data_IF_123824721523
#
_entry.id   IF_123824721523
#
_cell.length_a   1.000
_cell.length_b   1.000
_cell.length_c   1.000
_cell.angle_alpha   90.00
_cell.angle_beta   90.00
_cell.angle_gamma   90.00
#
_symmetry.space_group_name_H-M   'P 1'
#
loop_
_entity.id
_entity.type
_entity.pdbx_description
1 polymer ?
#
# COMPACT_ATOMS: atom_id res chain seq x y z
N UNK A 1 15.76 -14.16 21.91
CA UNK A 1 16.04 -15.23 20.77
C UNK A 1 15.31 -16.32 21.56
N UNK A 2 14.07 -16.84 20.14
CA UNK A 2 13.65 -18.05 20.51
C UNK A 2 14.49 -18.81 20.45
N UNK A 3 14.18 -20.27 21.65
CA UNK A 3 15.33 -21.43 21.82
C UNK A 3 15.59 -21.91 20.56
N UNK A 4 15.31 -21.87 19.31
CA UNK A 4 15.40 -22.98 18.25
C UNK A 4 16.41 -21.52 17.53
N UNK A 5 17.05 -20.30 17.80
CA UNK A 5 17.74 -19.49 16.96
C UNK A 5 19.22 -19.97 17.06
N UNK A 6 19.69 -20.23 18.31
CA UNK A 6 21.04 -20.62 18.67
C UNK A 6 21.06 -21.90 18.05
N UNK A 7 20.29 -22.68 18.17
CA UNK A 7 20.35 -24.14 17.41
C UNK A 7 20.46 -24.23 16.32
N UNK A 8 19.74 -23.29 14.99
CA UNK A 8 19.75 -23.29 13.62
C UNK A 8 20.68 -22.46 13.23
N UNK A 9 21.62 -21.47 14.60
CA UNK A 9 22.50 -20.71 14.16
C UNK A 9 21.84 -19.14 13.18
N UNK A 10 21.05 -19.10 13.41
CA UNK A 10 20.20 -17.83 13.18
C UNK A 10 20.08 -16.41 13.40
N UNK A 11 21.04 -15.98 12.80
CA UNK A 11 21.26 -14.58 12.88
C UNK A 11 19.97 -13.32 13.38
N UNK A 12 18.54 -13.99 12.99
CA UNK A 12 17.56 -12.87 13.13
C UNK A 12 16.33 -14.08 13.42
N UNK A 13 14.65 -13.72 14.04
CA UNK A 13 14.37 -14.41 13.85
C UNK A 13 13.18 -14.47 12.64
N UNK A 14 12.90 -16.13 11.91
CA UNK A 14 12.87 -16.08 10.61
C UNK A 14 11.44 -16.35 10.57
N UNK A 15 10.45 -16.25 11.26
CA UNK A 15 9.13 -16.00 11.83
C UNK A 15 8.31 -15.28 12.63
N UNK A 16 8.30 -13.83 11.91
CA UNK A 16 7.65 -12.81 12.80
C UNK A 16 6.35 -12.70 11.80
N UNK A 17 5.22 -12.44 12.87
CA UNK A 17 3.95 -11.58 11.93
C UNK A 17 3.91 -10.72 11.12
N UNK A 18 5.36 -9.72 11.36
CA UNK A 18 5.32 -8.34 10.28
C UNK A 18 5.89 -9.06 9.09
N UNK A 19 5.41 -8.52 8.01
CA UNK A 19 6.01 -9.17 6.88
C UNK A 19 7.45 -8.73 6.37
N UNK A 20 8.76 -9.06 6.39
CA UNK A 20 10.65 -9.03 5.98
C UNK A 20 10.62 -8.87 4.59
N UNK A 21 10.47 -7.77 3.54
CA UNK A 21 11.24 -8.06 2.86
C UNK A 21 12.28 -9.27 2.55
N UNK A 22 13.37 -9.30 3.26
CA UNK A 22 14.60 -9.82 3.48
C UNK A 22 14.28 -11.69 3.45
N UNK A 23 13.55 -11.71 4.15
CA UNK A 23 13.41 -13.25 3.62
C UNK A 23 12.25 -13.95 2.41
N UNK A 24 11.96 -12.68 1.40
CA UNK A 24 11.04 -12.93 0.75
C UNK A 24 12.14 -13.59 -0.75
N UNK A 25 11.18 -15.33 -0.53
CA UNK A 25 11.44 -16.03 -1.61
C UNK A 25 10.92 -15.71 -2.42
N UNK A 26 11.03 -15.37 -4.26
CA UNK A 26 10.75 -15.36 -4.95
C UNK A 26 10.67 -15.95 -5.65
N UNK A 27 9.68 -17.05 -5.99
CA UNK A 27 9.06 -17.91 -7.13
C UNK A 27 8.79 -17.77 -8.39
N UNK A 28 8.64 -17.84 -9.55
CA UNK A 28 8.82 -17.15 -11.29
C UNK A 28 7.42 -16.45 -10.74
N UNK A 29 6.23 -16.82 -10.59
CA UNK A 29 5.25 -16.18 -10.51
C UNK A 29 5.44 -14.61 -9.58
N UNK A 30 5.76 -14.67 -8.38
CA UNK A 30 6.14 -13.89 -7.75
C UNK A 30 7.04 -12.72 -8.11
N UNK A 31 8.45 -13.12 -8.71
CA UNK A 31 9.11 -12.42 -9.56
C UNK A 31 8.30 -11.54 -11.10
N UNK A 32 7.36 -12.45 -11.88
CA UNK A 32 6.76 -11.63 -12.59
C UNK A 32 5.65 -10.74 -11.93
N UNK A 33 5.31 -11.11 -11.02
CA UNK A 33 3.91 -10.09 -10.43
C UNK A 33 4.79 -9.33 -9.61
N UNK A 34 6.12 -9.12 -9.07
CA UNK A 34 6.54 -7.97 -8.59
C UNK A 34 7.39 -7.09 -10.01
N UNK A 35 7.79 -8.06 -10.68
CA UNK A 35 8.36 -6.92 -12.43
C UNK A 35 7.20 -5.92 -12.98
N UNK A 36 5.55 -6.21 -12.96
CA UNK A 36 3.97 -5.71 -13.04
C UNK A 36 4.09 -4.56 -12.29
N UNK A 37 4.68 -4.96 -10.59
CA UNK A 37 4.12 -3.97 -10.05
C UNK A 37 5.26 -2.70 -10.00
N UNK A 38 6.66 -2.97 -10.35
CA UNK A 38 7.70 -1.81 -11.00
C UNK A 38 7.40 -1.36 -11.99
N UNK A 39 6.92 -2.04 -12.93
CA UNK A 39 6.65 -1.15 -14.73
C UNK A 39 5.38 -0.05 -13.79
N UNK A 40 4.15 -0.66 -13.20
CA UNK A 40 2.82 0.50 -13.17
C UNK A 40 3.74 1.51 -12.02
N UNK A 41 4.28 1.06 -11.09
CA UNK A 41 4.71 2.17 -10.38
C UNK A 41 5.77 3.39 -10.87
N UNK A 42 6.27 2.38 -12.19
CA UNK A 42 7.32 3.28 -13.14
C UNK A 42 6.27 4.24 -14.05
N UNK A 43 5.57 3.28 -14.83
CA UNK A 43 4.63 3.80 -15.64
C UNK A 43 3.63 4.68 -15.16
N UNK A 44 3.44 4.96 -13.98
CA UNK A 44 2.21 5.70 -13.49
C UNK A 44 0.97 5.39 -13.56
N UNK A 45 0.61 3.95 -13.61
CA UNK A 45 -0.30 3.38 -14.41
C UNK A 45 -1.70 3.51 -12.94
N UNK A 46 -2.64 4.12 -13.54
CA UNK A 46 -3.89 4.62 -12.81
C UNK A 46 -4.39 3.27 -11.86
N UNK A 47 -4.63 2.33 -12.10
CA UNK A 47 -4.74 1.23 -11.33
C UNK A 47 -3.96 -0.20 -11.44
N UNK A 48 -3.77 -0.98 -10.72
CA UNK A 48 -3.19 -2.05 -10.69
C UNK A 48 -3.90 -3.03 -9.84
N UNK A 49 -4.66 -4.06 -10.09
CA UNK A 49 -4.87 -5.45 -9.47
C UNK A 49 -3.57 -6.76 -8.93
N UNK A 50 -3.80 -7.14 -8.23
CA UNK A 50 -2.98 -8.52 -7.45
C UNK A 50 -3.73 -9.29 -6.88
N UNK A 51 -4.09 -10.42 -7.89
CA UNK A 51 -4.86 -11.30 -7.34
C UNK A 51 -3.55 -12.58 -6.53
N UNK A 52 -4.62 -13.54 -6.24
CA UNK A 52 -3.86 -14.41 -5.33
C UNK A 52 -4.66 -15.33 -3.94
N UNK A 53 -4.21 -16.19 -3.82
CA UNK A 53 -4.74 -16.65 -2.87
C UNK A 53 -4.35 -16.11 -1.22
N UNK A 54 -4.94 -16.24 -0.05
CA UNK A 54 -4.58 -15.97 1.16
C UNK A 54 -2.73 -16.83 1.36
N UNK A 55 -2.04 -15.66 2.22
CA UNK A 55 -0.46 -15.85 2.20
C UNK A 55 0.06 -16.48 1.39
N UNK A 56 -0.09 -16.00 -0.30
CA UNK A 56 1.09 -16.10 -1.29
C UNK A 56 1.46 -15.27 -1.17
N UNK A 57 1.91 -14.13 0.14
CA UNK A 57 3.09 -13.15 -0.18
C UNK A 57 2.41 -12.10 -0.89
N UNK A 58 1.10 -11.54 -1.46
CA UNK A 58 0.87 -10.36 -2.07
C UNK A 58 1.17 -9.22 -1.30
N UNK A 59 0.56 -8.74 0.35
CA UNK A 59 1.42 -7.74 0.85
C UNK A 59 2.78 -7.52 0.89
N UNK A 60 3.58 -8.20 0.77
CA UNK A 60 4.92 -8.50 1.16
C UNK A 60 5.97 -8.08 -0.09
N UNK A 61 4.84 -8.53 -1.75
CA UNK A 61 5.26 -8.00 -2.93
C UNK A 61 5.26 -6.05 -3.09
N UNK A 62 4.19 -5.81 -2.33
CA UNK A 62 3.64 -4.65 -2.16
C UNK A 62 4.80 -3.61 -1.91
N UNK A 63 4.96 -3.86 -0.94
CA UNK A 63 5.95 -3.65 0.41
C UNK A 63 7.33 -3.30 -0.25
N UNK A 64 7.76 -4.97 -1.26
CA UNK A 64 9.14 -4.72 -1.22
C UNK A 64 9.16 -3.92 -2.53
N UNK A 65 8.36 -3.40 -3.94
CA UNK A 65 7.72 -2.88 -4.58
C UNK A 65 8.26 -1.53 -4.53
N UNK A 66 7.59 -0.76 -3.35
CA UNK A 66 7.27 0.01 -2.43
C UNK A 66 8.79 0.72 -2.07
N UNK A 67 9.28 -0.35 -1.12
CA UNK A 67 10.65 -0.09 -0.83
C UNK A 67 12.00 0.31 -1.46
N UNK A 68 11.94 0.01 -2.91
CA UNK A 68 13.08 -0.03 -4.09
C UNK A 68 12.02 1.45 -4.42
N UNK A 69 11.26 1.98 -3.86
CA UNK A 69 11.30 3.35 -4.79
C UNK A 69 12.30 4.61 -4.34
N UNK A 70 13.35 4.38 -3.18
CA UNK A 70 13.93 4.78 -2.16
C UNK A 70 13.25 6.16 -1.89
N UNK A 71 14.20 7.59 -2.13
CA UNK A 71 13.63 8.72 -1.56
C UNK A 71 12.96 9.58 -2.69
N UNK A 72 12.03 9.02 -3.52
CA UNK A 72 11.19 9.72 -4.57
C UNK A 72 10.35 10.62 -3.70
N UNK A 73 9.44 11.77 -3.78
CA UNK A 73 8.81 12.41 -2.92
C UNK A 73 7.22 11.85 -3.31
N UNK A 74 7.34 10.63 -3.11
CA UNK A 74 6.21 10.17 -3.33
C UNK A 74 5.47 10.00 -1.70
N UNK A 75 4.31 9.30 -2.29
CA UNK A 75 3.31 9.23 -1.06
C UNK A 75 2.29 7.89 -1.49
N UNK A 76 2.63 7.51 -0.33
CA UNK A 76 1.67 5.84 -0.69
C UNK A 76 1.20 5.44 0.56
N UNK A 77 -0.62 5.41 0.93
CA UNK A 77 -1.39 5.04 1.48
C UNK A 77 -1.91 3.70 1.67
N UNK A 78 -1.73 3.01 2.64
CA UNK A 78 -2.05 1.71 2.75
C UNK A 78 -3.37 1.26 3.52
N UNK A 79 -4.59 0.58 3.07
CA UNK A 79 -5.43 0.55 3.52
C UNK A 79 -5.37 -1.38 3.97
N UNK A 80 -5.21 -1.79 4.74
CA UNK A 80 -4.95 -3.11 5.96
C UNK A 80 -6.64 -3.57 5.90
N UNK A 81 -7.23 -2.73 6.21
CA UNK A 81 -9.08 -3.42 6.62
C UNK A 81 -9.80 -2.54 6.30
N UNK A 82 -10.07 -2.72 4.87
CA UNK A 82 -10.99 -2.00 3.99
C UNK A 82 -12.57 -2.07 4.49
N UNK A 83 -12.93 -2.98 5.50
CA UNK A 83 -14.28 -2.69 6.49
C UNK A 83 -15.20 -1.34 7.20
N UNK A 84 -14.34 -0.22 6.47
CA UNK A 84 -14.74 0.86 7.15
C UNK A 84 -15.98 1.66 6.93
N UNK A 85 -17.25 1.81 7.33
CA UNK A 85 -17.84 2.47 7.25
C UNK A 85 -17.02 3.86 6.04
N UNK A 86 -18.32 4.55 5.17
CA UNK A 86 -18.00 5.45 3.77
C UNK A 86 -17.21 6.41 4.59
N UNK A 87 -17.93 7.30 5.85
CA UNK A 87 -17.46 8.28 6.65
C UNK A 87 -15.81 8.30 7.26
N UNK A 88 -15.86 7.06 7.93
CA UNK A 88 -14.22 6.75 8.47
C UNK A 88 -13.80 6.50 7.99
N UNK A 89 -13.74 6.16 6.35
CA UNK A 89 -12.62 5.93 5.36
C UNK A 89 -11.73 7.00 4.71
N UNK A 90 -12.96 8.31 4.52
CA UNK A 90 -12.66 9.59 4.10
C UNK A 90 -11.52 10.40 5.31
N UNK A 91 -12.08 9.64 6.63
CA UNK A 91 -11.26 10.31 7.87
C UNK A 91 -10.01 9.95 7.81
N UNK A 92 -9.89 8.44 7.73
CA UNK A 92 -8.63 7.81 7.63
C UNK A 92 -7.62 8.08 6.80
N UNK A 93 -8.08 8.28 5.39
CA UNK A 93 -7.64 8.77 4.04
C UNK A 93 -6.88 10.31 3.89
N UNK A 94 -7.67 11.29 4.75
CA UNK A 94 -7.23 12.37 5.34
C UNK A 94 -6.45 12.41 6.33
N UNK A 95 -6.32 12.08 7.19
CA UNK A 95 -5.21 11.61 8.27
C UNK A 95 -4.06 11.12 7.19
N UNK A 96 -4.13 9.57 7.02
CA UNK A 96 -2.88 9.30 6.26
C UNK A 96 -2.14 10.22 5.29
N UNK A 97 -2.74 11.10 4.63
CA UNK A 97 -2.73 12.10 3.56
C UNK A 97 -2.23 13.53 4.19
N UNK A 98 -1.78 14.10 5.78
CA UNK A 98 -1.89 14.90 6.51
C UNK A 98 -2.75 15.93 5.45
N UNK A 99 -3.75 15.46 5.89
CA UNK A 99 -5.28 16.91 5.04
C UNK A 99 -5.20 17.40 6.40
N UNK A 100 -5.97 18.41 6.07
CA UNK A 100 -6.85 19.61 7.09
C UNK A 100 -8.04 18.66 7.75
N UNK A 101 -8.44 19.04 9.15
CA UNK A 101 -9.68 18.81 9.87
C UNK A 101 -10.60 19.01 9.38
N UNK A 102 -10.95 20.34 8.45
CA UNK A 102 -12.27 20.27 8.07
C UNK A 102 -11.65 19.32 6.51
N UNK A 103 -11.28 18.61 6.06
CA UNK A 103 -10.68 17.35 5.55
C UNK A 103 -11.63 16.20 5.49
N UNK A 104 -11.40 15.96 6.98
CA UNK A 104 -11.83 14.48 7.84
C UNK A 104 -13.14 14.86 7.52
N UNK A 105 -13.93 15.87 7.67
CA UNK A 105 -15.29 15.66 7.70
C UNK A 105 -16.53 16.41 6.41
N UNK A 106 -15.47 16.53 5.26
CA UNK A 106 -16.05 17.42 4.02
C UNK A 106 -15.38 16.69 3.21
N UNK A 107 -16.69 16.07 2.09
CA UNK A 107 -15.98 15.09 1.10
C UNK A 107 -15.07 16.16 0.08
N UNK A 108 -15.82 17.33 -0.07
CA UNK A 108 -15.51 18.55 -1.22
C UNK A 108 -14.16 18.79 -1.07
N UNK A 109 -13.86 19.25 0.40
CA UNK A 109 -12.61 19.97 0.65
C UNK A 109 -11.72 18.52 0.83
N UNK A 110 -11.77 16.98 1.31
CA UNK A 110 -10.69 16.01 0.93
C UNK A 110 -10.46 16.24 -0.45
N UNK A 111 -11.56 16.09 -1.22
CA UNK A 111 -10.96 16.14 -2.41
C UNK A 111 -10.02 17.17 -3.11
N UNK A 112 -10.50 18.72 -2.86
CA UNK A 112 -9.54 19.25 -3.23
C UNK A 112 -8.38 19.79 -2.90
N UNK A 113 -8.07 19.56 -1.59
CA UNK A 113 -6.59 19.23 -0.66
C UNK A 113 -6.30 18.14 -1.47
N UNK A 114 -6.49 17.00 -1.62
CA UNK A 114 -5.81 15.86 -1.86
C UNK A 114 -5.43 15.44 -3.56
N UNK A 115 -6.36 16.53 -3.82
CA UNK A 115 -6.18 17.39 -6.06
C UNK A 115 -4.61 18.00 -5.90
N UNK A 116 -4.55 18.80 -4.33
CA UNK A 116 -4.05 19.77 -4.87
C UNK A 116 -2.13 19.34 -4.24
N UNK A 117 -2.36 18.32 -3.33
CA UNK A 117 -1.33 17.58 -2.84
C UNK A 117 -0.66 16.29 -4.05
N UNK A 118 -1.51 15.54 -4.72
CA UNK A 118 -1.33 14.50 -6.00
C UNK A 118 -0.73 15.87 -7.38
N UNK A 119 -1.52 16.60 -7.53
CA UNK A 119 -0.35 17.68 -8.34
C UNK A 119 0.70 18.35 -8.06
N UNK A 120 1.12 18.96 -6.93
CA UNK A 120 1.98 19.12 -5.91
C UNK A 120 3.02 18.03 -6.17
N UNK A 121 2.93 16.47 -5.73
CA UNK A 121 4.00 15.62 -5.85
C UNK A 121 4.33 15.33 -7.48
N UNK A 122 3.41 15.30 -8.04
CA UNK A 122 3.60 15.05 -9.54
C UNK A 122 4.16 16.19 -10.52
N UNK A 123 4.38 17.70 -9.71
CA UNK A 123 5.00 18.21 -10.50
C UNK A 123 6.81 18.46 -10.02
N UNK A 124 6.82 17.75 -8.65
CA UNK A 124 8.16 17.25 -8.06
C UNK A 124 8.83 15.78 -8.79
N UNK A 125 7.98 15.41 -9.41
CA UNK A 125 8.17 14.00 -9.95
C UNK A 125 8.23 13.12 -8.92
N UNK A 126 7.42 12.48 -7.88
CA UNK A 126 7.01 11.97 -6.87
C UNK A 126 5.02 11.48 -7.66
N UNK A 127 5.14 10.10 -7.01
CA UNK A 127 3.59 9.81 -7.05
C UNK A 127 2.69 9.67 -5.82
N UNK A 128 1.94 9.98 -6.09
CA UNK A 128 0.56 9.12 -4.95
C UNK A 128 -0.55 8.54 -4.95
N UNK A 129 0.11 7.35 -4.59
CA UNK A 129 -0.74 6.06 -4.28
C UNK A 129 -1.91 5.53 -2.79
N UNK A 130 -2.84 4.91 -3.40
CA UNK A 130 -3.67 4.20 -2.59
C UNK A 130 -3.42 2.55 -2.73
N UNK A 131 -3.13 1.94 -1.65
CA UNK A 131 -3.01 0.79 -1.68
C UNK A 131 -3.58 0.09 -0.93
N UNK A 132 -4.82 -0.76 -1.42
CA UNK A 132 -6.22 -1.44 -0.83
C UNK A 132 -5.96 -2.60 -0.49
N UNK A 133 -5.37 -3.47 0.79
CA UNK A 133 -5.52 -4.70 0.91
C UNK A 133 -6.44 -5.09 1.37
N UNK A 134 -6.63 -6.54 0.87
CA UNK A 134 -7.96 -7.77 1.26
C UNK A 134 -9.50 -6.42 0.96
N UNK A 135 -9.06 -6.22 -0.87
CA UNK A 135 -9.87 -5.26 -1.27
C UNK A 135 -11.31 -6.09 -1.46
N UNK A 136 -11.20 -7.62 -1.17
CA UNK A 136 -12.92 -8.54 -1.45
C UNK A 136 -13.20 -8.24 0.04
N UNK A 137 -12.86 -7.62 0.82
CA UNK A 137 -13.47 -7.24 2.17
C UNK A 137 -14.20 -5.59 1.91
N UNK A 138 -14.25 -4.94 0.83
CA UNK A 138 -14.50 -3.67 1.19
C UNK A 138 -16.07 -3.63 0.60
N UNK A 139 -16.95 -2.95 1.25
CA UNK A 139 -17.99 -2.50 1.18
C UNK A 139 -17.64 -1.88 -0.39
N UNK A 140 -19.39 -2.35 -1.28
CA UNK A 140 -19.71 -1.72 -2.67
C UNK A 140 -19.46 -0.52 -2.79
N UNK A 141 -19.69 0.15 -1.70
CA UNK A 141 -20.29 1.64 -1.71
C UNK A 141 -18.55 2.64 -2.00
N UNK A 142 -17.62 1.73 -1.09
CA UNK A 142 -16.31 2.33 -1.00
C UNK A 142 -15.69 1.95 -2.98
N UNK A 143 -15.70 0.61 -3.21
CA UNK A 143 -15.47 0.89 -4.16
C UNK A 143 -15.62 1.40 -5.28
N UNK A 144 -16.78 2.32 -5.49
CA UNK A 144 -17.36 2.96 -6.40
C UNK A 144 -16.82 4.60 -5.50
N UNK A 145 -16.52 5.06 -4.86
CA UNK A 145 -15.81 6.09 -4.08
C UNK A 145 -14.51 5.88 -4.95
N UNK A 146 -13.72 4.84 -5.00
CA UNK A 146 -12.96 4.71 -5.27
C UNK A 146 -11.91 4.74 -6.39
N UNK A 147 -13.03 4.65 -7.72
CA UNK A 147 -13.50 4.32 -9.25
C UNK A 147 -12.90 5.75 -9.65
#
# INVERSE_FOLDING_TARGET
MPLYGAYYDLQEPPFELTPNPRFLFLSSRQREALSNLRYALATSKGFTLILGEAGTGKTTLVRTALAELGDTPSRYVMVSNPTLARDEFYEYLAQEFDLSDEARVSKTRFLSELQRQVEARFAAGGLTGLIIDEAQSMPHELLEEIR
#
